data_IF_312901657355
#
_entry.id   IF_312901657355
#
_cell.length_a   1.000
_cell.length_b   1.000
_cell.length_c   1.000
_cell.angle_alpha   90.00
_cell.angle_beta   90.00
_cell.angle_gamma   90.00
#
_symmetry.space_group_name_H-M   'P 1'
#
loop_
_entity.id
_entity.type
_entity.pdbx_description
1 polymer ?
#
# COMPACT_ATOMS: atom_id res chain seq x y z
N UNK A 1 -21.41 0.54 -2.65
CA UNK A 1 -21.79 1.33 -4.07
C UNK A 1 -20.46 0.70 -4.48
N UNK A 2 -20.04 0.59 -5.95
CA UNK A 2 -18.92 0.06 -6.03
C UNK A 2 -18.12 1.39 -6.26
N UNK A 3 -16.83 0.98 -6.17
CA UNK A 3 -15.79 2.77 -6.08
C UNK A 3 -15.97 3.42 -7.20
N UNK A 4 -15.60 2.58 -8.77
CA UNK A 4 -15.46 3.33 -10.20
C UNK A 4 -16.71 3.28 -10.71
N UNK A 5 -17.63 2.94 -10.39
CA UNK A 5 -18.95 3.36 -10.30
C UNK A 5 -19.56 4.77 -10.11
N UNK A 6 -19.23 5.06 -8.67
CA UNK A 6 -19.31 6.22 -7.82
C UNK A 6 -18.51 7.42 -8.71
N UNK A 7 -17.26 7.09 -9.10
CA UNK A 7 -16.25 8.12 -9.54
C UNK A 7 -17.18 8.51 -11.29
N UNK A 8 -17.61 7.58 -11.71
CA UNK A 8 -18.12 7.45 -13.36
C UNK A 8 -19.45 8.42 -13.43
N UNK A 9 -20.37 8.03 -12.09
CA UNK A 9 -21.63 8.65 -11.77
C UNK A 9 -21.12 10.14 -11.61
N UNK A 10 -20.27 10.91 -10.56
CA UNK A 10 -20.01 12.09 -9.72
C UNK A 10 -19.45 12.83 -11.09
N UNK A 11 -19.01 12.33 -12.21
CA UNK A 11 -17.77 13.15 -13.17
C UNK A 11 -18.68 12.87 -14.92
N UNK A 12 -19.62 12.44 -14.85
CA UNK A 12 -20.70 12.10 -16.14
C UNK A 12 -20.39 13.45 -16.64
N UNK A 13 -20.33 13.39 -17.72
CA UNK A 13 -19.82 14.76 -19.10
C UNK A 13 -18.83 15.99 -18.43
N UNK A 14 -18.51 15.25 -17.61
CA UNK A 14 -17.32 16.39 -17.12
C UNK A 14 -16.24 15.91 -17.16
N UNK A 15 -14.97 16.34 -17.17
CA UNK A 15 -13.97 16.36 -17.08
C UNK A 15 -13.34 16.49 -15.41
N UNK A 16 -12.18 15.67 -15.22
CA UNK A 16 -11.90 14.89 -14.22
C UNK A 16 -10.34 14.96 -14.47
N UNK A 17 -9.51 15.91 -12.52
CA UNK A 17 -7.89 15.54 -12.88
C UNK A 17 -7.10 14.88 -12.14
N UNK A 18 -6.08 14.20 -12.16
CA UNK A 18 -5.56 13.27 -11.31
C UNK A 18 -5.95 12.95 -9.64
N UNK A 19 -6.43 13.81 -8.65
CA UNK A 19 -6.44 13.64 -7.28
C UNK A 19 -8.04 13.45 -7.55
N UNK A 20 -8.68 13.94 -8.55
CA UNK A 20 -10.57 13.43 -8.32
C UNK A 20 -10.61 12.15 -8.48
N UNK A 21 -10.11 11.37 -8.98
CA UNK A 21 -9.90 9.84 -8.76
C UNK A 21 -9.86 9.53 -7.62
N UNK A 22 -8.74 9.52 -6.67
CA UNK A 22 -8.41 8.96 -5.80
C UNK A 22 -9.47 9.62 -4.84
N UNK A 23 -9.69 10.88 -4.51
CA UNK A 23 -10.75 11.59 -3.82
C UNK A 23 -12.08 11.25 -4.03
N UNK A 24 -12.95 10.57 -5.09
CA UNK A 24 -13.92 9.49 -5.09
C UNK A 24 -13.75 8.31 -4.55
N UNK A 25 -12.90 7.36 -4.55
CA UNK A 25 -12.62 6.87 -3.98
C UNK A 25 -12.61 6.50 -2.54
N UNK A 26 -11.67 7.76 -1.90
CA UNK A 26 -11.85 8.34 -0.46
C UNK A 26 -13.33 8.30 0.11
N UNK A 27 -14.15 9.02 -0.55
CA UNK A 27 -15.55 9.36 -0.43
C UNK A 27 -16.66 8.05 0.09
N UNK A 28 -16.62 6.74 -0.32
CA UNK A 28 -17.11 5.83 -0.54
C UNK A 28 -16.37 4.35 -0.03
N UNK A 29 -14.93 4.76 0.34
CA UNK A 29 -14.25 3.98 0.78
C UNK A 29 -14.82 3.82 2.29
N UNK A 30 -14.46 2.23 2.94
CA UNK A 30 -14.95 1.71 4.09
C UNK A 30 -13.88 2.27 4.95
N UNK A 31 -14.32 2.36 6.17
CA UNK A 31 -13.23 2.49 7.49
C UNK A 31 -12.24 1.36 8.03
N UNK A 32 -12.58 0.02 7.57
CA UNK A 32 -12.53 -0.84 7.79
C UNK A 32 -11.13 -1.41 7.01
N UNK A 33 -10.61 -0.73 5.85
CA UNK A 33 -9.36 -0.65 5.18
C UNK A 33 -8.40 -0.32 5.57
N UNK A 34 -7.52 -0.95 6.27
CA UNK A 34 -6.08 -0.44 7.21
C UNK A 34 -5.10 -0.26 6.05
N UNK A 35 -4.82 1.17 6.17
CA UNK A 35 -3.62 2.08 5.57
C UNK A 35 -2.30 1.50 6.38
N UNK A 36 -1.35 2.09 5.85
CA UNK A 36 0.02 2.01 5.90
C UNK A 36 0.21 2.25 7.98
N UNK A 37 -0.24 3.34 8.17
CA UNK A 37 -0.01 4.30 9.53
C UNK A 37 -1.16 3.22 10.50
N UNK A 38 -1.90 2.53 9.51
CA UNK A 38 -2.67 1.22 10.95
C UNK A 38 -3.99 2.05 11.12
N UNK A 39 -4.36 3.42 10.35
CA UNK A 39 -4.92 4.15 10.05
C UNK A 39 -6.26 3.83 9.23
N UNK A 40 -7.60 4.11 8.77
CA UNK A 40 -8.04 4.12 7.47
C UNK A 40 -6.95 4.81 6.68
N UNK A 41 -7.16 3.73 5.30
CA UNK A 41 -6.34 4.42 4.28
C UNK A 41 -7.48 5.25 3.41
N UNK A 42 -5.81 6.41 3.32
CA UNK A 42 -6.02 7.49 2.20
C UNK A 42 -5.48 7.30 1.31
N UNK A 43 -6.62 6.85 0.17
CA UNK A 43 -5.90 7.09 -1.28
C UNK A 43 -5.90 7.78 -1.79
N UNK A 44 -5.81 9.18 -1.58
CA UNK A 44 -5.55 10.18 -2.16
C UNK A 44 -4.12 10.88 -1.62
N UNK A 45 -3.66 10.30 -0.45
CA UNK A 45 -2.74 10.62 -0.10
C UNK A 45 -1.93 9.26 -0.49
N UNK A 46 -2.34 7.99 -0.94
CA UNK A 46 -1.44 6.63 -1.49
C UNK A 46 -1.40 6.84 -2.38
N UNK A 47 -2.67 7.25 -3.32
CA UNK A 47 -2.03 7.75 -5.24
C UNK A 47 -1.24 8.98 -5.20
N UNK A 48 -1.50 10.07 -4.47
CA UNK A 48 -0.49 10.73 -4.77
C UNK A 48 0.99 10.55 -4.79
N UNK A 49 1.46 9.34 -4.19
CA UNK A 49 3.11 9.13 -3.82
C UNK A 49 3.27 8.04 -5.41
N UNK A 50 2.17 7.52 -5.66
CA UNK A 50 2.54 6.67 -6.52
C UNK A 50 2.21 7.11 -8.06
N UNK A 51 1.18 8.47 -8.24
CA UNK A 51 1.29 9.57 -9.44
C UNK A 51 2.19 10.55 -9.55
N UNK A 52 2.75 11.18 -8.28
CA UNK A 52 3.13 12.92 -8.48
C UNK A 52 4.47 12.49 -8.23
N UNK A 53 5.65 11.63 -8.31
CA UNK A 53 6.73 11.27 -8.42
C UNK A 53 7.26 10.46 -9.23
N UNK A 54 8.12 10.76 -9.89
CA UNK A 54 8.88 9.76 -10.91
C UNK A 54 9.62 8.76 -10.44
N UNK A 55 9.43 7.46 -10.83
CA UNK A 55 9.94 6.42 -10.80
C UNK A 55 9.55 5.58 -10.02
N UNK A 56 9.70 4.62 -9.38
CA UNK A 56 9.45 3.25 -8.44
C UNK A 56 10.25 2.75 -7.33
N UNK A 57 9.60 2.25 -6.23
CA UNK A 57 10.21 2.10 -5.38
C UNK A 57 11.42 0.54 -5.88
N UNK A 58 12.39 0.99 -5.41
CA UNK A 58 13.72 -0.43 -5.81
C UNK A 58 13.42 -1.15 -4.07
N UNK A 59 12.51 -2.30 -4.01
CA UNK A 59 12.74 -3.01 -2.67
C UNK A 59 13.43 -4.06 -2.53
N UNK A 60 14.28 -4.60 -1.85
CA UNK A 60 15.45 -5.31 -1.46
C UNK A 60 15.29 -6.51 -0.70
N UNK A 61 15.13 -7.36 -0.69
CA UNK A 61 14.57 -8.38 0.10
C UNK A 61 16.25 -8.98 0.74
N UNK A 62 16.10 -9.34 1.83
CA UNK A 62 17.49 -9.86 2.82
C UNK A 62 17.23 -10.77 3.70
N UNK A 63 17.53 -12.22 3.54
CA UNK A 63 17.64 -13.49 4.62
C UNK A 63 18.30 -12.98 5.43
N UNK A 64 18.19 -12.47 6.86
CA UNK A 64 19.17 -12.39 7.48
C UNK A 64 19.70 -14.44 8.16
N UNK A 65 18.31 -14.50 8.64
CA UNK A 65 18.54 -16.30 8.86
C UNK A 65 17.07 -17.12 8.35
N UNK A 66 17.34 -18.32 8.60
CA UNK A 66 16.43 -18.92 8.26
C UNK A 66 14.79 -18.83 8.66
N UNK A 67 14.79 -17.94 9.44
CA UNK A 67 13.32 -17.70 10.19
C UNK A 67 13.35 -15.82 10.00
N UNK A 68 14.72 -15.08 9.58
CA UNK A 68 14.02 -13.72 9.67
C UNK A 68 14.47 -13.02 8.48
N UNK A 69 13.57 -12.70 7.67
CA UNK A 69 13.93 -11.06 6.15
C UNK A 69 13.75 -9.53 6.84
N UNK A 70 14.82 -8.99 6.19
CA UNK A 70 14.58 -7.91 6.26
C UNK A 70 13.79 -7.12 4.65
N UNK A 71 13.19 -6.46 4.60
CA UNK A 71 12.47 -5.93 3.76
C UNK A 71 13.23 -4.63 3.60
N UNK A 72 14.18 -3.67 2.66
CA UNK A 72 14.32 -2.21 2.59
C UNK A 72 13.96 -1.80 1.25
N UNK A 73 13.54 -0.27 1.47
CA UNK A 73 13.64 0.36 0.40
C UNK A 73 15.03 1.39 0.13
N UNK A 74 15.04 1.36 -1.39
CA UNK A 74 16.67 2.75 -1.56
C UNK A 74 16.17 3.81 -1.34
N UNK A 75 14.81 3.99 -2.00
CA UNK A 75 14.04 5.32 -2.09
C UNK A 75 12.84 5.57 -1.04
N UNK A 76 13.01 6.03 0.17
CA UNK A 76 11.91 5.86 1.13
C UNK A 76 11.01 6.87 1.13
N UNK A 77 10.31 7.17 -0.15
CA UNK A 77 9.49 7.76 -1.25
C UNK A 77 7.74 7.28 -1.14
N UNK A 78 7.82 5.90 -0.86
CA UNK A 78 6.11 5.03 -0.89
C UNK A 78 6.08 4.17 -0.29
N UNK A 79 4.77 4.58 0.65
CA UNK A 79 3.78 3.19 1.34
C UNK A 79 3.89 2.38 0.31
N UNK A 80 4.55 0.82 0.34
CA UNK A 80 4.40 -0.27 -0.57
C UNK A 80 3.30 -1.43 -0.41
N UNK A 81 2.29 -1.87 -1.16
CA UNK A 81 1.70 -2.97 -0.54
C UNK A 81 2.52 -3.68 -0.90
N UNK A 82 2.80 -4.84 0.33
CA UNK A 82 3.71 -6.19 -0.02
C UNK A 82 2.99 -7.02 0.41
N UNK A 83 2.43 -8.59 -1.04
CA UNK A 83 2.05 -9.53 -0.48
C UNK A 83 3.37 -10.24 -0.68
N UNK A 84 3.65 -11.40 0.23
CA UNK A 84 4.40 -12.75 -0.37
C UNK A 84 4.44 -13.94 0.47
N UNK A 85 4.57 -14.93 -0.24
CA UNK A 85 4.74 -16.33 0.06
C UNK A 85 5.67 -17.00 0.95
N UNK A 86 5.70 -17.92 1.73
CA UNK A 86 6.87 -18.58 2.20
C UNK A 86 6.65 -20.06 2.46
N UNK A 87 7.07 -21.01 1.49
CA UNK A 87 6.56 -22.59 0.42
C UNK A 87 5.04 -22.85 0.60
N UNK A 88 4.19 -22.96 1.39
CA UNK A 88 2.71 -23.40 1.17
C UNK A 88 2.35 -21.91 2.06
N UNK A 89 2.95 -20.97 3.11
CA UNK A 89 2.10 -19.77 3.70
C UNK A 89 2.13 -18.86 3.19
N UNK A 90 0.39 -18.61 2.43
CA UNK A 90 0.43 -17.13 2.20
C UNK A 90 0.27 -16.22 3.63
N UNK A 91 1.20 -14.84 3.07
CA UNK A 91 0.91 -14.06 3.90
C UNK A 91 0.22 -12.55 2.94
N UNK A 92 -1.01 -12.38 3.89
CA UNK A 92 -1.67 -11.10 3.90
C UNK A 92 -1.08 -9.99 3.47
N UNK A 93 -1.70 -9.02 2.93
CA UNK A 93 -1.37 -7.96 3.31
C UNK A 93 -0.09 -6.71 3.67
N UNK A 94 1.33 -6.31 3.65
CA UNK A 94 1.79 -5.46 4.46
C UNK A 94 2.42 -4.51 4.38
N UNK A 95 2.50 -3.36 4.86
CA UNK A 95 3.10 -1.86 4.56
C UNK A 95 4.08 -1.97 4.39
N UNK A 96 5.00 -1.87 3.47
CA UNK A 96 6.31 -1.06 3.90
C UNK A 96 6.46 0.30 3.58
N UNK A 97 6.35 1.13 4.92
CA UNK A 97 6.10 2.39 4.75
C UNK A 97 6.99 3.28 4.59
N UNK A 98 6.41 4.32 4.00
CA UNK A 98 6.76 5.58 3.83
C UNK A 98 8.14 5.99 4.94
N UNK A 99 9.18 6.86 4.85
CA UNK A 99 10.55 6.91 5.55
C UNK A 99 10.53 6.00 6.49
N UNK A 100 10.39 5.03 6.54
CA UNK A 100 10.61 3.48 7.62
C UNK A 100 11.68 3.25 6.23
N UNK A 101 13.37 2.50 7.02
CA UNK A 101 14.23 2.22 6.57
C UNK A 101 14.75 0.87 5.61
N UNK A 102 13.05 0.11 7.07
CA UNK A 102 13.37 -1.21 6.55
C UNK A 102 12.42 -1.74 7.20
N UNK A 103 11.53 -2.97 7.37
CA UNK A 103 11.10 -3.95 7.86
C UNK A 103 11.58 -4.76 7.89
N UNK A 104 11.82 -5.62 9.61
CA UNK A 104 12.46 -6.76 9.84
C UNK A 104 11.16 -7.60 10.40
N UNK A 105 10.64 -8.54 9.75
CA UNK A 105 9.78 -9.63 10.18
C UNK A 105 10.36 -11.07 10.63
N UNK A 106 10.25 -11.81 11.90
CA UNK A 106 9.99 -12.78 12.33
C UNK A 106 9.04 -14.08 12.03
N UNK A 107 9.65 -15.09 11.10
CA UNK A 107 8.62 -16.19 10.95
C UNK A 107 8.08 -17.22 12.02
N UNK A 108 9.06 -16.93 12.83
CA UNK A 108 8.23 -18.03 14.13
C UNK A 108 7.37 -17.32 14.71
N UNK A 109 6.86 -16.30 15.00
CA UNK A 109 6.13 -15.76 16.24
C UNK A 109 4.14 -15.54 15.20
N UNK A 110 4.21 -16.95 14.01
CA UNK A 110 2.68 -16.93 13.29
C UNK A 110 2.28 -18.35 13.93
N UNK A 111 1.93 -18.66 14.92
CA UNK A 111 1.51 -19.63 15.57
C UNK A 111 1.26 -19.75 17.18
N UNK A 112 -0.04 -18.62 17.76
CA UNK A 112 -0.65 -19.02 18.77
C UNK A 112 -1.67 -19.23 18.52
#
# INVERSE_FOLDING_TARGET
MDRFQHYLKKFRLRNARGDDLWRSIDEVLEDNIRGPNGGVLGMLYFGSQWTKQMGFPHVTVECLNSTTVRIKQDRYKWDVPLFYQLGKDEFGLKWLRRGTGFLTRNFLRTTQ
#
